data_IF_353649141046
#
_entry.id   IF_353649141046
#
_cell.length_a   1.000
_cell.length_b   1.000
_cell.length_c   1.000
_cell.angle_alpha   90.00
_cell.angle_beta   90.00
_cell.angle_gamma   90.00
#
_symmetry.space_group_name_H-M   'P 1'
#
loop_
_entity.id
_entity.type
_entity.pdbx_description
1 polymer ?
#
# COMPACT_ATOMS: atom_id res chain seq x y z
N UNK A 1 -8.01 -9.06 14.87
CA UNK A 1 -8.04 -10.17 14.14
C UNK A 1 -8.83 -10.14 13.24
N UNK A 2 -10.55 -10.51 13.68
CA UNK A 2 -11.48 -11.22 12.79
C UNK A 2 -10.96 -10.75 11.64
N UNK A 3 -11.03 -9.08 11.33
CA UNK A 3 -10.86 -8.76 10.03
C UNK A 3 -9.95 -8.91 9.13
N UNK A 4 -8.14 -9.31 9.82
CA UNK A 4 -7.46 -9.98 9.40
C UNK A 4 -7.72 -11.50 8.16
N UNK A 5 -8.45 -12.48 9.76
CA UNK A 5 -9.10 -13.22 8.80
C UNK A 5 -9.85 -13.53 7.91
N UNK A 6 -10.49 -12.78 7.93
CA UNK A 6 -11.43 -12.21 6.68
C UNK A 6 -10.88 -11.77 5.03
N UNK A 7 -10.08 -11.19 5.30
CA UNK A 7 -9.37 -10.12 4.28
C UNK A 7 -8.78 -11.24 3.87
N UNK A 8 -7.72 -12.18 4.31
CA UNK A 8 -7.06 -13.11 3.87
C UNK A 8 -7.91 -14.38 2.99
N UNK A 9 -8.78 -14.62 4.09
CA UNK A 9 -9.72 -15.81 2.85
C UNK A 9 -10.47 -15.06 2.16
N UNK A 10 -11.01 -14.12 1.82
CA UNK A 10 -11.99 -13.17 0.99
C UNK A 10 -10.86 -13.99 -0.78
N UNK A 11 -11.87 -14.21 -1.33
CA UNK A 11 -11.14 -14.65 -2.96
C UNK A 11 -10.77 -13.22 -3.80
N UNK A 12 -9.76 -13.52 -4.35
CA UNK A 12 -8.96 -12.30 -4.80
C UNK A 12 -10.56 -11.63 -6.34
N UNK A 13 -10.09 -10.33 -6.30
CA UNK A 13 -10.60 -9.81 -7.50
C UNK A 13 -10.18 -10.44 -8.94
N UNK A 14 -11.22 -10.04 -10.09
CA UNK A 14 -10.50 -10.30 -11.71
C UNK A 14 -9.38 -9.40 -11.79
N UNK A 15 -7.95 -10.36 -11.76
CA UNK A 15 -6.97 -9.57 -12.17
C UNK A 15 -5.97 -9.43 -10.90
N UNK A 16 -6.66 -9.50 -9.70
CA UNK A 16 -5.65 -9.56 -8.49
C UNK A 16 -4.65 -11.16 -8.32
N UNK A 17 -4.14 -11.07 -7.63
CA UNK A 17 -3.34 -12.25 -7.34
C UNK A 17 -2.72 -11.88 -5.70
N UNK A 18 -3.26 -12.45 -4.99
CA UNK A 18 -2.78 -12.12 -3.21
C UNK A 18 -2.62 -13.20 -2.23
N UNK A 19 -1.55 -13.08 -1.33
CA UNK A 19 -1.52 -13.75 -0.37
C UNK A 19 -1.50 -13.61 0.77
N UNK A 20 -1.53 -14.16 2.15
CA UNK A 20 -0.96 -13.99 3.26
C UNK A 20 -0.08 -14.49 3.76
N UNK A 21 1.02 -14.14 3.37
CA UNK A 21 2.28 -14.58 4.47
C UNK A 21 2.54 -14.43 5.59
N UNK A 22 2.69 -15.63 6.67
CA UNK A 22 2.87 -15.58 8.06
C UNK A 22 4.35 -15.39 8.08
N UNK A 23 5.38 -15.46 7.25
CA UNK A 23 6.99 -14.91 7.26
C UNK A 23 7.32 -14.06 6.38
N UNK A 24 8.71 -14.13 6.95
CA UNK A 24 9.65 -13.17 5.77
C UNK A 24 9.73 -14.08 4.48
N UNK A 25 9.87 -15.13 4.57
CA UNK A 25 10.47 -16.28 3.54
C UNK A 25 9.15 -16.33 2.96
N UNK A 26 8.17 -16.97 2.96
CA UNK A 26 6.82 -17.15 2.52
C UNK A 26 6.19 -15.73 1.84
N UNK A 27 6.47 -14.40 2.04
CA UNK A 27 6.36 -13.33 1.70
C UNK A 27 7.28 -13.23 0.60
N UNK A 28 8.94 -13.61 0.74
CA UNK A 28 9.64 -13.40 -0.53
C UNK A 28 9.04 -14.34 -1.47
N UNK A 29 8.82 -15.39 -1.80
CA UNK A 29 8.40 -16.68 -2.21
C UNK A 29 7.23 -16.25 -3.04
N UNK A 30 6.23 -15.61 -2.54
CA UNK A 30 5.11 -14.73 -3.54
C UNK A 30 5.63 -13.54 -3.92
N UNK A 31 6.14 -12.81 -4.05
CA UNK A 31 6.84 -12.07 -4.99
C UNK A 31 7.77 -12.13 -5.89
N UNK A 32 8.54 -13.68 -5.54
CA UNK A 32 9.32 -14.57 -6.21
C UNK A 32 8.60 -14.80 -7.21
N UNK A 33 6.93 -15.56 -7.07
CA UNK A 33 6.08 -15.53 -8.07
C UNK A 33 5.89 -15.22 -8.95
N UNK A 34 5.56 -13.80 -8.06
CA UNK A 34 5.39 -12.57 -9.10
C UNK A 34 6.45 -12.17 -10.39
N UNK A 35 7.63 -11.58 -10.10
CA UNK A 35 8.42 -11.39 -10.65
C UNK A 35 9.17 -12.02 -11.41
N UNK A 36 9.25 -13.42 -10.82
CA UNK A 36 10.18 -14.28 -11.63
C UNK A 36 11.31 -14.00 -10.94
N UNK A 37 12.23 -15.25 -10.41
CA UNK A 37 13.44 -15.38 -9.56
C UNK A 37 14.00 -14.35 -10.30
N UNK A 38 15.28 -14.13 -9.48
CA UNK A 38 16.39 -13.16 -9.51
C UNK A 38 15.96 -12.29 -10.11
N UNK A 39 14.96 -11.76 -10.21
CA UNK A 39 14.40 -10.30 -11.14
C UNK A 39 14.69 -9.29 -10.05
N UNK A 40 15.54 -8.06 -10.66
CA UNK A 40 15.54 -7.17 -10.22
C UNK A 40 14.78 -6.35 -9.79
N UNK A 41 14.25 -6.47 -7.97
CA UNK A 41 13.06 -5.98 -7.44
C UNK A 41 13.82 -4.57 -6.24
N UNK A 42 12.99 -3.67 -5.99
CA UNK A 42 13.33 -3.15 -4.91
C UNK A 42 12.25 -2.49 -4.49
N UNK A 43 12.96 -3.05 -2.77
CA UNK A 43 11.91 -2.55 -2.22
C UNK A 43 11.84 -0.65 -1.57
N UNK A 44 10.71 -0.53 -1.45
CA UNK A 44 10.32 0.97 -0.77
C UNK A 44 9.51 0.91 0.18
N UNK A 45 9.43 1.55 1.46
CA UNK A 45 8.46 1.46 2.26
C UNK A 45 7.96 3.35 2.68
N UNK A 46 7.22 3.16 3.56
CA UNK A 46 7.08 4.22 4.51
C UNK A 46 7.98 4.39 5.23
N UNK A 47 8.52 5.62 5.55
CA UNK A 47 9.44 6.25 6.73
C UNK A 47 9.53 7.33 7.42
N UNK A 48 10.07 7.83 8.78
CA UNK A 48 9.85 9.13 8.70
C UNK A 48 11.73 9.46 8.63
N UNK A 49 11.62 10.62 8.31
CA UNK A 49 12.62 11.32 8.10
C UNK A 49 13.02 12.81 8.96
N UNK A 50 11.79 13.00 9.55
CA UNK A 50 12.26 13.55 11.11
C UNK A 50 11.15 13.23 11.98
N UNK A 51 11.52 13.06 13.13
CA UNK A 51 10.58 12.82 14.44
C UNK A 51 10.36 14.18 14.87
N UNK A 52 9.23 14.39 15.65
CA UNK A 52 9.33 15.24 16.88
C UNK A 52 9.77 14.74 17.85
N UNK A 53 10.17 15.70 18.93
CA UNK A 53 11.07 15.43 20.22
C UNK A 53 9.75 14.67 20.53
N UNK A 54 8.47 14.74 20.82
CA UNK A 54 7.60 14.01 21.32
C UNK A 54 7.80 12.29 20.92
N UNK A 55 7.81 10.99 21.86
CA UNK A 55 7.65 9.79 21.34
C UNK A 55 6.13 9.16 21.10
N UNK A 56 5.03 10.26 21.43
CA UNK A 56 4.03 9.89 20.78
C UNK A 56 3.70 10.18 19.40
N UNK A 57 3.72 8.61 18.80
CA UNK A 57 3.15 8.65 17.56
C UNK A 57 1.39 8.90 17.18
N UNK A 58 1.19 10.43 17.44
CA UNK A 58 -0.30 10.28 17.73
C UNK A 58 -0.35 10.77 16.08
N UNK A 59 -2.29 10.34 15.98
CA UNK A 59 -3.05 10.70 14.41
C UNK A 59 -2.62 12.13 14.58
N UNK A 60 -2.44 12.25 13.36
CA UNK A 60 -2.75 14.22 12.61
C UNK A 60 -2.46 14.41 11.69
N UNK A 61 -3.06 15.79 11.36
CA UNK A 61 -2.66 15.63 9.94
C UNK A 61 -1.65 16.03 9.09
N UNK A 62 -1.65 15.98 8.23
CA UNK A 62 -0.05 15.87 7.35
C UNK A 62 -0.43 16.51 5.97
N UNK A 63 0.39 17.70 5.62
CA UNK A 63 0.34 18.68 4.72
C UNK A 63 1.69 18.42 3.62
N UNK A 64 0.89 17.91 2.32
CA UNK A 64 1.69 17.58 1.20
C UNK A 64 2.87 18.91 1.19
N UNK A 65 4.17 18.13 0.85
CA UNK A 65 5.01 18.78 0.31
C UNK A 65 5.78 18.76 -0.95
N UNK A 66 5.48 17.30 -1.59
CA UNK A 66 5.87 17.46 -2.83
C UNK A 66 5.39 15.61 -3.27
N UNK A 67 5.44 15.21 -4.36
CA UNK A 67 5.19 13.80 -5.17
C UNK A 67 6.14 13.77 -6.39
N UNK A 68 6.36 12.35 -5.76
CA UNK A 68 7.43 12.09 -7.04
C UNK A 68 6.80 10.53 -7.54
N UNK A 69 7.08 10.12 -8.93
CA UNK A 69 6.51 9.28 -9.19
C UNK A 69 8.13 7.88 -9.34
N UNK A 70 7.77 6.96 -8.86
CA UNK A 70 9.09 6.07 -8.75
C UNK A 70 8.31 5.06 -9.96
N UNK A 71 9.27 4.64 -11.09
CA UNK A 71 8.92 4.03 -12.18
C UNK A 71 8.93 2.17 -11.75
N UNK A 72 7.95 2.08 -11.78
CA UNK A 72 7.41 0.77 -11.39
C UNK A 72 6.66 -0.17 -12.90
N UNK A 73 7.50 -0.56 -13.43
CA UNK A 73 6.32 -1.25 -14.61
C UNK A 73 5.75 -2.40 -13.54
N UNK A 74 5.87 -3.46 -12.58
CA UNK A 74 5.39 -3.91 -11.97
C UNK A 74 5.59 -3.69 -10.27
N UNK A 75 4.48 -4.23 -9.72
CA UNK A 75 4.91 -3.62 -7.85
C UNK A 75 4.10 -5.24 -7.10
N UNK A 76 4.35 -5.09 -6.34
CA UNK A 76 3.16 -5.98 -5.58
C UNK A 76 3.94 -5.02 -3.83
N UNK A 77 2.35 -5.14 -3.45
CA UNK A 77 2.15 -4.27 -1.71
C UNK A 77 2.01 -5.58 -0.94
N UNK A 78 2.48 -5.37 0.24
CA UNK A 78 2.56 -5.97 1.29
C UNK A 78 2.57 -5.08 2.35
N UNK A 79 1.05 -5.49 3.06
CA UNK A 79 0.58 -4.65 4.12
C UNK A 79 0.87 -5.45 5.80
N UNK A 80 1.55 -4.97 6.43
CA UNK A 80 1.53 -5.39 7.98
C UNK A 80 0.05 -5.49 8.58
N UNK A 81 -0.49 -7.04 8.71
CA UNK A 81 -1.57 -7.07 9.30
C UNK A 81 -1.75 -7.21 10.84
N UNK A 82 -2.89 -6.12 11.34
CA UNK A 82 -3.16 -6.50 12.92
C UNK A 82 -3.40 -8.20 13.20
N UNK A 83 -2.48 -8.79 13.90
CA UNK A 83 -3.14 -10.12 14.32
C UNK A 83 -2.20 -10.37 15.63
N UNK A 84 -2.36 -11.69 16.04
CA UNK A 84 -1.33 -12.19 17.35
C UNK A 84 -0.30 -12.73 17.06
N UNK A 85 -0.02 -12.96 15.46
CA UNK A 85 1.10 -13.06 14.80
C UNK A 85 1.35 -12.68 13.47
N UNK A 86 2.84 -13.07 13.31
CA UNK A 86 3.05 -12.08 11.79
C UNK A 86 2.21 -12.54 11.05
N UNK A 87 2.14 -11.45 9.98
CA UNK A 87 0.50 -11.94 8.65
C UNK A 87 0.79 -10.61 7.47
N UNK A 88 2.07 -10.71 6.57
CA UNK A 88 1.88 -9.97 5.57
C UNK A 88 0.62 -9.85 4.53
N UNK A 89 0.03 -9.03 4.30
CA UNK A 89 -1.26 -9.21 3.06
C UNK A 89 -0.41 -8.91 2.17
N UNK A 90 -0.49 -9.75 1.15
CA UNK A 90 0.57 -9.13 -0.03
C UNK A 90 -0.48 -9.44 -1.21
N UNK A 91 -0.43 -8.59 -2.13
CA UNK A 91 -1.33 -8.45 -3.48
C UNK A 91 -0.62 -8.00 -4.18
N UNK A 92 -0.81 -8.21 -5.50
CA UNK A 92 -0.70 -8.05 -6.95
C UNK A 92 -1.61 -7.68 -8.04
N UNK A 93 -1.68 -6.52 -8.46
CA UNK A 93 -3.07 -6.31 -9.77
C UNK A 93 -2.46 -6.37 -10.92
N UNK A 94 -3.12 -7.50 -11.80
CA UNK A 94 -2.50 -7.03 -13.31
C UNK A 94 -2.76 -5.66 -14.15
N UNK A 95 -3.28 -4.92 -13.72
CA UNK A 95 -3.26 -3.46 -14.43
C UNK A 95 -2.88 -2.57 -14.23
N UNK A 96 -2.85 -0.98 -15.08
CA UNK A 96 -1.30 -0.40 -14.64
C UNK A 96 -1.50 0.19 -12.89
N UNK A 97 -0.19 0.49 -12.53
CA UNK A 97 -0.83 0.83 -11.40
C UNK A 97 1.05 1.75 -11.17
N UNK A 98 0.50 2.95 -10.48
CA UNK A 98 1.45 4.37 -10.40
C UNK A 98 1.85 4.30 -8.86
N UNK A 99 3.27 4.27 -8.66
CA UNK A 99 3.45 4.01 -7.09
C UNK A 99 4.43 5.99 -7.20
N UNK A 100 3.58 5.97 -5.87
CA UNK A 100 4.29 7.70 -6.00
C UNK A 100 5.31 7.41 -4.57
N UNK A 101 6.23 8.50 -3.78
CA UNK A 101 6.99 8.99 -3.20
C UNK A 101 6.34 9.93 -3.13
N UNK A 102 5.57 10.25 -1.57
CA UNK A 102 4.86 11.74 -1.55
C UNK A 102 5.91 12.11 0.31
N UNK A 103 6.48 13.21 0.00
CA UNK A 103 7.09 13.91 1.07
C UNK A 103 6.13 15.12 1.95
N UNK A 104 5.48 14.43 2.89
CA UNK A 104 4.22 14.89 3.86
C UNK A 104 4.77 15.67 5.32
N UNK A 105 4.78 17.12 5.94
CA UNK A 105 5.05 17.43 7.08
C UNK A 105 3.70 17.83 8.10
N UNK A 106 4.23 17.23 8.96
CA UNK A 106 2.81 16.75 9.97
C UNK A 106 3.14 18.05 11.04
N UNK A 107 1.66 18.26 11.36
CA UNK A 107 1.53 19.99 12.67
C UNK A 107 2.57 19.48 13.74
N UNK A 108 3.05 18.54 14.03
CA UNK A 108 3.44 18.10 15.29
C UNK A 108 5.44 18.20 14.68
N UNK A 109 5.67 18.75 13.42
CA UNK A 109 6.81 18.84 13.21
C UNK A 109 7.64 17.62 12.39
N UNK A 110 6.30 16.72 12.28
CA UNK A 110 7.38 15.23 11.57
C UNK A 110 7.70 15.60 10.27
N UNK A 111 8.88 14.73 9.71
CA UNK A 111 8.90 14.57 8.17
C UNK A 111 8.46 12.76 8.29
N UNK A 112 7.79 13.02 6.92
CA UNK A 112 7.35 11.56 6.58
C UNK A 112 7.35 11.50 5.11
N UNK A 113 7.75 10.51 4.84
CA UNK A 113 8.28 9.89 3.22
C UNK A 113 7.45 8.53 3.21
N UNK A 114 6.23 8.61 2.46
CA UNK A 114 5.51 8.31 2.17
C UNK A 114 5.04 7.60 1.02
N UNK A 115 4.94 6.29 0.79
CA UNK A 115 4.83 5.60 -0.46
C UNK A 115 3.06 5.62 -0.66
N UNK A 116 2.58 5.96 -1.48
CA UNK A 116 1.33 5.99 -2.25
C UNK A 116 1.16 5.22 -3.54
N UNK A 117 -0.01 4.69 -3.68
CA UNK A 117 -0.15 3.50 -5.14
C UNK A 117 -1.60 4.22 -5.65
N UNK A 118 -1.91 4.33 -6.66
CA UNK A 118 -2.42 4.72 -7.26
C UNK A 118 -2.77 3.28 -8.61
N UNK A 119 -3.65 2.83 -8.38
CA UNK A 119 -4.74 1.29 -8.75
C UNK A 119 -5.38 2.18 -10.38
N UNK A 120 -4.80 1.98 -11.38
CA UNK A 120 -5.23 2.98 -12.43
C UNK A 120 -6.80 2.70 -12.62
N UNK A 121 -6.97 1.18 -12.47
CA UNK A 121 -8.40 0.33 -12.92
C UNK A 121 -8.89 -0.48 -11.40
N UNK A 122 -9.98 0.46 -11.08
CA UNK A 122 -10.64 0.05 -9.65
C UNK A 122 -11.76 -0.28 -10.18
N UNK A 123 -12.40 -0.41 -11.28
CA UNK A 123 -13.40 -1.09 -11.91
C UNK A 123 -14.30 -2.56 -10.90
N UNK A 124 -13.57 -3.25 -10.86
CA UNK A 124 -13.89 -4.65 -10.05
C UNK A 124 -13.67 -4.12 -8.53
N UNK A 125 -13.26 -3.25 -8.06
CA UNK A 125 -13.36 -2.89 -6.59
C UNK A 125 -14.38 -2.89 -5.71
N UNK A 126 -14.80 -3.07 -4.70
CA UNK A 126 -16.40 -2.58 -4.31
C UNK A 126 -16.29 -1.38 -3.85
N UNK A 127 -17.28 -0.82 -3.80
CA UNK A 127 -17.76 0.56 -3.81
C UNK A 127 -17.52 1.23 -2.03
N UNK A 128 -18.01 0.04 -1.63
CA UNK A 128 -17.46 -0.02 -0.27
C UNK A 128 -15.82 0.17 0.28
N UNK A 129 -14.78 0.12 -0.42
CA UNK A 129 -13.45 0.29 -0.45
C UNK A 129 -13.39 1.66 0.49
N UNK A 130 -12.07 1.08 1.22
CA UNK A 130 -11.71 2.41 2.51
C UNK A 130 -11.09 3.24 1.38
N UNK A 131 -10.22 3.50 0.18
CA UNK A 131 -9.99 4.29 -0.68
C UNK A 131 -11.16 5.20 -0.98
N UNK A 132 -12.14 4.59 -1.45
CA UNK A 132 -13.18 5.72 -1.95
C UNK A 132 -14.26 6.07 -1.01
N UNK A 133 -14.09 5.58 0.09
CA UNK A 133 -14.70 6.55 1.27
C UNK A 133 -13.75 7.52 2.21
N UNK A 134 -12.61 7.40 1.49
CA UNK A 134 -11.42 8.12 2.07
C UNK A 134 -11.43 9.76 1.28
N UNK A 135 -11.28 9.34 0.34
CA UNK A 135 -11.52 10.03 -1.48
C UNK A 135 -12.58 11.06 -1.04
N UNK A 136 -13.59 10.21 -1.18
CA UNK A 136 -15.00 10.58 -1.18
C UNK A 136 -15.60 10.70 -2.64
N UNK A 137 -14.93 9.40 -3.37
CA UNK A 137 -15.59 9.03 -5.26
C UNK A 137 -15.73 7.38 -4.98
N UNK A 138 -16.36 7.14 -6.39
CA UNK A 138 -16.63 6.11 -6.30
C UNK A 138 -15.54 5.38 -7.41
N UNK A 139 -15.91 3.79 -7.74
CA UNK A 139 -14.66 2.94 -8.46
C UNK A 139 -15.59 3.88 -9.74
N UNK A 140 -14.59 3.82 -10.72
CA UNK A 140 -14.43 4.27 -11.70
C UNK A 140 -13.91 5.96 -11.84
N UNK A 141 -14.22 6.53 -10.89
CA UNK A 141 -13.76 7.99 -10.91
C UNK A 141 -12.57 8.55 -11.46
N UNK A 142 -12.16 9.40 -12.28
CA UNK A 142 -10.92 9.91 -12.68
C UNK A 142 -10.13 10.83 -11.49
N UNK A 143 -9.49 10.42 -10.39
CA UNK A 143 -8.34 11.33 -9.31
C UNK A 143 -7.77 11.46 -10.52
N UNK A 144 -7.43 13.48 -10.64
CA UNK A 144 -6.62 14.04 -10.62
C UNK A 144 -5.27 14.28 -9.62
N UNK A 145 -4.01 13.18 -9.69
CA UNK A 145 -2.79 13.35 -8.07
C UNK A 145 -2.18 14.93 -9.14
N UNK A 146 -2.62 16.34 -8.64
CA UNK A 146 -1.76 17.53 -8.90
C UNK A 146 -1.16 17.55 -7.66
#
# INVERSE_FOLDING_TARGET
MAATLEECDRHPIPGEQKFCATSSQSMSEFIESIFGPDAPTKAVSTYHIKRSESDDVAVQNYRMMGIRQIPSPKMVSCHTMPYAYTVFYCHYHKSDNRVYRVSLAGENGDGVEAIAVCHMDTSHWGPNHVAFRVLGVEPVDTIRVG
#
